data_IF_386881973305
#
_entry.id   IF_386881973305
#
_cell.length_a   1.000
_cell.length_b   1.000
_cell.length_c   1.000
_cell.angle_alpha   90.00
_cell.angle_beta   90.00
_cell.angle_gamma   90.00
#
_symmetry.space_group_name_H-M   'P 1'
#
loop_
_entity.id
_entity.type
_entity.pdbx_description
1 polymer ?
#
# COMPACT_ATOMS: atom_id res chain seq x y z
N UNK A 1 -13.56 25.07 -31.56
CA UNK A 1 -14.42 23.91 -32.06
C UNK A 1 -13.76 23.10 -31.56
N UNK A 2 -13.34 22.55 -32.78
CA UNK A 2 -12.32 21.28 -32.69
C UNK A 2 -11.03 20.88 -31.50
N UNK A 3 -10.61 21.77 -31.15
CA UNK A 3 -9.41 21.91 -29.92
C UNK A 3 -10.21 22.13 -28.43
N UNK A 4 -11.52 22.40 -28.78
CA UNK A 4 -11.72 22.22 -27.36
C UNK A 4 -12.74 20.92 -26.93
N UNK A 5 -12.87 19.96 -28.44
CA UNK A 5 -13.69 18.85 -27.81
C UNK A 5 -12.39 17.88 -27.89
N UNK A 6 -11.36 18.36 -28.10
CA UNK A 6 -10.29 17.49 -28.46
C UNK A 6 -9.83 17.23 -26.84
N UNK A 7 -9.89 18.21 -25.80
CA UNK A 7 -9.42 18.89 -24.81
C UNK A 7 -10.23 17.73 -24.02
N UNK A 8 -11.71 17.78 -24.17
CA UNK A 8 -12.91 17.24 -23.30
C UNK A 8 -12.50 15.53 -23.46
N UNK A 9 -12.20 15.14 -25.18
CA UNK A 9 -12.23 13.97 -24.82
C UNK A 9 -11.16 13.08 -24.21
N UNK A 10 -9.47 13.67 -24.64
CA UNK A 10 -8.48 13.25 -23.56
C UNK A 10 -8.71 13.64 -21.69
N UNK A 11 -9.39 14.87 -21.28
CA UNK A 11 -9.81 14.23 -19.87
C UNK A 11 -10.99 13.72 -19.28
N UNK A 12 -11.78 12.87 -20.59
CA UNK A 12 -12.76 11.87 -20.34
C UNK A 12 -11.76 10.30 -20.23
N UNK A 13 -10.77 10.23 -21.33
CA UNK A 13 -10.34 8.97 -21.45
C UNK A 13 -9.48 8.71 -19.78
N UNK A 14 -8.54 10.48 -19.06
CA UNK A 14 -7.94 9.77 -17.80
C UNK A 14 -8.85 9.56 -16.76
N UNK A 15 -10.79 9.88 -17.01
CA UNK A 15 -11.20 9.95 -15.97
C UNK A 15 -12.00 8.45 -15.71
N UNK A 16 -12.28 8.17 -17.04
CA UNK A 16 -12.62 6.46 -17.53
C UNK A 16 -11.36 5.81 -16.42
N UNK A 17 -10.07 6.01 -17.06
CA UNK A 17 -9.15 5.20 -16.65
C UNK A 17 -8.89 4.38 -14.98
N UNK A 18 -8.66 5.65 -14.46
CA UNK A 18 -8.77 6.28 -12.79
C UNK A 18 -10.39 5.04 -12.05
N UNK A 19 -11.32 5.56 -12.75
CA UNK A 19 -12.31 4.24 -12.58
C UNK A 19 -12.77 2.77 -12.70
N UNK A 20 -11.79 2.47 -13.50
CA UNK A 20 -12.01 1.62 -13.76
C UNK A 20 -10.77 0.33 -12.89
N UNK A 21 -10.03 0.95 -12.01
CA UNK A 21 -9.43 0.44 -10.90
C UNK A 21 -9.86 -0.81 -9.88
N UNK A 22 -10.27 -1.63 -10.11
CA UNK A 22 -11.01 -2.35 -9.03
C UNK A 22 -10.64 -2.09 -8.02
N UNK A 23 -9.07 -2.57 -7.11
CA UNK A 23 -8.90 -2.94 -5.88
C UNK A 23 -8.16 -1.65 -5.38
N UNK A 24 -8.84 -0.14 -5.76
CA UNK A 24 -7.92 1.07 -5.38
C UNK A 24 -8.01 1.26 -4.04
N UNK A 25 -6.65 1.61 -3.75
CA UNK A 25 -6.14 1.70 -1.93
C UNK A 25 -6.98 2.70 -0.84
N UNK A 26 -7.44 3.42 -2.26
CA UNK A 26 -8.86 4.46 -0.91
C UNK A 26 -9.81 3.81 -0.54
N UNK A 27 -10.32 3.29 -1.49
CA UNK A 27 -11.16 2.15 -0.66
C UNK A 27 -10.80 1.19 0.58
N UNK A 28 -11.04 2.15 2.11
CA UNK A 28 -10.46 1.49 3.20
C UNK A 28 -11.35 0.76 3.34
N UNK A 29 -12.13 -0.29 2.62
CA UNK A 29 -12.93 -1.27 3.33
C UNK A 29 -12.51 -2.36 2.01
N UNK A 30 -11.14 -2.31 1.33
CA UNK A 30 -10.64 -3.25 0.70
C UNK A 30 -9.37 -4.58 1.36
N UNK A 31 -9.82 -5.98 1.70
CA UNK A 31 -9.27 -6.53 2.67
C UNK A 31 -8.99 -7.75 1.63
N UNK A 32 -7.91 -8.80 1.71
CA UNK A 32 -7.36 -9.98 1.13
C UNK A 32 -7.72 -11.50 2.28
N UNK A 33 -8.54 -12.41 2.20
CA UNK A 33 -8.71 -13.65 2.70
C UNK A 33 -7.61 -14.30 1.97
N UNK A 34 -6.71 -14.71 2.70
CA UNK A 34 -5.50 -15.54 1.74
C UNK A 34 -5.75 -16.78 2.41
N UNK A 35 -5.68 -17.89 1.54
CA UNK A 35 -5.61 -19.60 1.96
C UNK A 35 -4.07 -19.77 1.37
N UNK A 36 -3.83 -20.46 2.24
CA UNK A 36 -2.44 -21.68 1.67
C UNK A 36 -2.28 -22.87 1.83
N UNK A 37 -2.62 -23.52 1.19
CA UNK A 37 -2.16 -25.45 1.09
C UNK A 37 -0.91 -26.26 0.39
N UNK A 38 -0.56 -26.25 1.55
CA UNK A 38 0.99 -27.32 1.59
C UNK A 38 1.12 -28.50 1.62
N UNK A 39 1.32 -29.18 0.61
CA UNK A 39 1.07 -30.44 0.71
C UNK A 39 2.82 -31.30 0.87
N UNK A 40 3.04 -31.73 1.45
CA UNK A 40 4.32 -32.17 2.14
C UNK A 40 4.46 -33.34 1.02
N UNK A 41 5.75 -33.78 0.53
CA UNK A 41 5.88 -34.89 -0.35
C UNK A 41 6.21 -36.45 0.32
N UNK A 42 5.70 -37.28 -0.06
CA UNK A 42 5.92 -38.88 0.60
C UNK A 42 7.51 -39.23 0.64
N UNK A 43 8.43 -38.46 -0.06
CA UNK A 43 9.67 -38.51 0.24
C UNK A 43 10.38 -39.24 1.99
N UNK A 44 11.31 -40.13 2.11
CA UNK A 44 12.21 -39.99 3.24
C UNK A 44 12.67 -39.18 3.98
N UNK A 45 12.16 -38.22 4.82
CA UNK A 45 12.60 -37.33 5.98
C UNK A 45 12.19 -35.62 4.80
N UNK A 46 10.85 -35.82 4.76
CA UNK A 46 10.19 -34.87 3.99
C UNK A 46 9.19 -33.27 4.85
N UNK A 47 9.39 -33.95 5.87
CA UNK A 47 8.42 -33.20 7.15
C UNK A 47 9.34 -32.41 7.63
N UNK A 48 9.23 -31.58 8.17
CA UNK A 48 9.63 -30.36 8.99
C UNK A 48 9.06 -30.24 10.29
N UNK A 49 10.13 -30.49 11.49
CA UNK A 49 9.24 -29.37 12.44
C UNK A 49 9.66 -28.11 12.99
N UNK A 50 10.01 -27.17 11.51
CA UNK A 50 10.20 -25.74 12.20
C UNK A 50 9.06 -24.92 11.65
N UNK A 51 8.89 -23.59 12.40
CA UNK A 51 7.92 -22.80 11.83
C UNK A 51 8.37 -22.74 10.90
N UNK A 52 6.79 -22.19 9.80
CA UNK A 52 7.05 -21.61 8.70
C UNK A 52 6.28 -20.43 8.47
N UNK A 53 6.22 -19.31 7.97
CA UNK A 53 6.03 -18.43 7.35
C UNK A 53 6.00 -17.54 5.85
N UNK A 54 5.17 -18.42 5.32
CA UNK A 54 4.64 -17.75 4.06
C UNK A 54 5.07 -16.65 3.75
N UNK A 55 5.58 -15.61 2.64
CA UNK A 55 5.19 -14.51 2.10
C UNK A 55 4.66 -15.16 0.70
N UNK A 56 3.64 -14.16 0.05
CA UNK A 56 3.21 -14.50 -1.17
C UNK A 56 3.64 -12.87 -1.74
N UNK A 57 4.05 -13.24 -3.28
CA UNK A 57 4.91 -11.99 -4.08
C UNK A 57 4.39 -12.27 -5.28
N UNK A 58 4.47 -10.88 -6.19
CA UNK A 58 4.72 -10.94 -7.36
C UNK A 58 6.05 -10.42 -7.87
N UNK A 59 6.57 -11.41 -9.11
CA UNK A 59 8.00 -10.69 -9.82
C UNK A 59 7.73 -10.45 -11.27
N UNK A 60 7.77 -9.42 -11.93
CA UNK A 60 7.69 -9.26 -13.10
C UNK A 60 8.53 -9.60 -14.02
N UNK A 61 8.39 -9.42 -15.21
CA UNK A 61 9.16 -10.53 -16.55
C UNK A 61 10.83 -10.21 -16.14
N UNK A 62 11.36 -8.65 -15.90
CA UNK A 62 12.45 -8.33 -15.24
C UNK A 62 13.03 -8.67 -14.01
N UNK A 63 12.42 -10.04 -13.56
CA UNK A 63 12.74 -9.93 -12.18
C UNK A 63 12.66 -9.43 -10.86
N UNK A 64 12.24 -8.37 -11.13
CA UNK A 64 11.67 -7.28 -10.19
C UNK A 64 10.46 -7.68 -9.28
N UNK A 65 11.16 -7.93 -8.46
CA UNK A 65 9.63 -8.02 -6.94
C UNK A 65 9.15 -6.76 -6.46
N UNK A 66 7.80 -7.06 -7.33
CA UNK A 66 6.60 -5.58 -7.20
C UNK A 66 6.36 -5.65 -5.54
N UNK A 67 5.49 -6.41 -5.36
CA UNK A 67 5.35 -6.55 -3.56
C UNK A 67 5.35 -8.11 -3.17
N UNK A 68 5.30 -8.08 -1.86
CA UNK A 68 5.17 -9.00 -0.90
C UNK A 68 4.61 -8.75 0.19
N UNK A 69 3.76 -10.05 0.55
CA UNK A 69 2.52 -10.32 1.43
C UNK A 69 2.81 -11.10 2.50
N UNK A 70 3.40 -10.95 3.91
CA UNK A 70 3.16 -11.52 4.55
C UNK A 70 2.21 -12.06 5.28
N UNK A 71 2.06 -13.69 5.39
CA UNK A 71 1.15 -14.37 5.91
C UNK A 71 1.16 -14.86 7.12
N UNK A 72 0.34 -15.29 8.35
CA UNK A 72 0.36 -15.77 9.43
C UNK A 72 1.02 -16.99 9.40
N UNK A 73 2.25 -17.00 10.19
CA UNK A 73 3.10 -17.90 10.37
C UNK A 73 2.30 -19.37 11.21
N UNK A 74 2.87 -20.31 10.19
CA UNK A 74 2.60 -21.72 11.21
C UNK A 74 3.53 -22.47 11.98
N UNK A 75 2.79 -22.92 13.38
CA UNK A 75 3.92 -23.55 14.42
C UNK A 75 4.11 -25.07 13.38
N UNK A 76 5.52 -25.73 13.11
CA UNK A 76 5.72 -26.74 13.25
C UNK A 76 5.88 -27.64 14.83
N UNK A 77 5.25 -29.01 14.78
CA UNK A 77 5.71 -29.90 15.65
C UNK A 77 5.69 -31.09 15.14
N UNK A 78 6.54 -31.69 16.26
CA UNK A 78 6.74 -33.16 16.08
C UNK A 78 5.23 -34.38 15.87
N UNK A 79 5.13 -34.78 15.23
CA UNK A 79 3.69 -34.95 14.94
C UNK A 79 2.29 -34.27 13.93
N UNK A 80 2.54 -33.31 13.88
CA UNK A 80 1.84 -32.31 13.37
C UNK A 80 2.38 -30.56 12.20
N UNK A 81 1.49 -30.69 11.73
CA UNK A 81 1.80 -29.85 10.22
C UNK A 81 2.94 -30.23 10.46
N UNK A 82 3.60 -29.81 8.32
CA UNK A 82 4.42 -30.09 7.68
C UNK A 82 5.40 -31.89 8.18
N UNK A 83 3.84 -32.40 8.30
CA UNK A 83 4.50 -33.84 8.29
C UNK A 83 4.67 -34.52 7.12
N UNK A 84 5.82 -35.72 6.97
CA UNK A 84 5.45 -36.57 5.51
C UNK A 84 4.29 -36.86 5.14
N UNK A 85 3.55 -36.82 3.73
CA UNK A 85 2.30 -36.93 3.40
C UNK A 85 1.02 -36.01 3.96
N UNK A 86 1.48 -35.51 4.73
CA UNK A 86 0.92 -34.21 5.17
C UNK A 86 -0.22 -32.67 4.78
N UNK A 87 -0.89 -32.71 4.68
CA UNK A 87 -1.81 -31.27 3.78
C UNK A 87 -2.03 -30.64 5.06
N UNK A 88 -0.98 -29.32 5.15
CA UNK A 88 -0.94 -28.55 6.12
C UNK A 88 -1.91 -27.01 5.50
N UNK A 89 -2.82 -26.43 6.16
CA UNK A 89 -3.80 -25.33 5.59
C UNK A 89 -3.60 -24.16 6.57
N UNK A 90 -2.42 -22.73 6.21
CA UNK A 90 -2.94 -21.55 6.23
C UNK A 90 -4.00 -21.41 5.95
N UNK A 91 -4.74 -20.00 6.78
CA UNK A 91 -5.98 -18.95 6.77
C UNK A 91 -5.41 -17.41 7.46
N UNK A 92 -5.18 -16.43 6.51
CA UNK A 92 -5.56 -15.29 7.07
C UNK A 92 -5.72 -14.73 6.78
N UNK A 93 -6.36 -12.83 7.07
CA UNK A 93 -6.58 -11.67 6.94
C UNK A 93 -6.00 -10.65 6.63
N UNK A 94 -5.59 -9.86 5.51
CA UNK A 94 -4.79 -8.68 5.30
C UNK A 94 -5.48 -8.06 5.29
N UNK A 95 -4.56 -6.97 6.02
CA UNK A 95 -5.40 -5.65 5.94
C UNK A 95 -5.85 -4.61 4.64
N UNK A 96 -6.22 -3.77 4.94
CA UNK A 96 -6.46 -2.83 3.35
C UNK A 96 -5.13 -1.74 3.22
N UNK A 97 -4.65 -1.59 4.11
CA UNK A 97 -3.19 -0.51 4.19
C UNK A 97 -1.91 -1.58 2.97
N UNK A 98 -1.88 -3.12 3.44
CA UNK A 98 -0.73 -3.66 2.62
C UNK A 98 -1.54 -3.63 1.45
N UNK A 99 -2.82 -4.10 1.03
CA UNK A 99 -3.61 -3.91 -0.28
C UNK A 99 -3.74 -2.70 -0.83
N UNK A 100 -3.62 -1.86 -0.43
CA UNK A 100 -3.04 -0.35 -0.98
C UNK A 100 -1.90 -0.24 -1.48
N UNK A 101 -0.82 -0.80 -0.72
CA UNK A 101 0.64 -0.87 -0.81
C UNK A 101 0.43 -1.88 -2.75
N UNK A 102 -0.25 -2.91 -2.25
CA UNK A 102 -0.17 -3.79 -3.39
C UNK A 102 -0.47 -2.92 -4.65
N UNK A 103 -1.49 -2.18 -4.67
CA UNK A 103 -2.34 -2.25 -5.71
C UNK A 103 -1.95 -0.68 -6.09
N UNK A 104 -0.80 0.05 -5.96
CA UNK A 104 0.09 0.95 -6.22
C UNK A 104 0.88 0.71 -6.87
N UNK A 105 1.55 -0.72 -6.28
CA UNK A 105 3.04 -0.85 -6.74
C UNK A 105 2.29 -1.58 -8.35
N UNK A 106 1.09 -2.45 -8.65
CA UNK A 106 0.47 -2.79 -9.57
C UNK A 106 -0.11 -1.98 -10.42
N UNK A 107 0.00 -0.45 -9.74
CA UNK A 107 -0.82 0.15 -10.83
C UNK A 107 0.86 0.78 -11.93
N UNK A 108 1.28 1.05 -10.85
CA UNK A 108 2.43 1.85 -11.65
C UNK A 108 3.08 1.08 -12.97
N UNK A 109 3.34 -0.36 -12.01
CA UNK A 109 4.05 -1.36 -13.03
C UNK A 109 2.52 -1.77 -14.39
N UNK A 110 1.32 -1.65 -14.29
CA UNK A 110 0.56 -1.58 -15.59
C UNK A 110 0.53 -0.34 -16.55
N UNK A 111 1.27 0.13 -15.86
CA UNK A 111 1.46 1.41 -16.84
C UNK A 111 -0.03 2.26 -18.20
N UNK A 112 -0.94 2.11 -17.18
CA UNK A 112 -2.52 1.52 -17.97
C UNK A 112 -2.70 0.83 -18.53
N UNK A 113 -2.01 -0.53 -18.51
CA UNK A 113 -2.76 -2.19 -19.26
C UNK A 113 -3.27 -2.56 -17.91
N UNK A 114 -4.64 -2.80 -18.18
CA UNK A 114 -5.77 -3.32 -17.33
C UNK A 114 -5.49 -4.62 -17.11
N UNK A 115 -4.72 -5.38 -18.10
CA UNK A 115 -4.74 -7.22 -18.16
C UNK A 115 -3.14 -7.08 -17.21
N UNK A 116 -2.39 -6.11 -17.18
CA UNK A 116 -0.90 -6.27 -16.69
C UNK A 116 -1.65 -5.61 -14.87
N UNK A 117 -1.83 -5.07 -14.81
CA UNK A 117 -2.80 -4.94 -13.66
C UNK A 117 -3.72 -6.07 -12.98
N UNK A 118 -4.60 -6.49 -13.86
CA UNK A 118 -4.79 -7.82 -13.15
C UNK A 118 -4.16 -8.62 -12.97
N UNK A 119 -3.33 -9.35 -13.95
CA UNK A 119 -2.47 -10.31 -13.98
C UNK A 119 -1.24 -9.43 -12.39
N UNK A 120 -0.91 -8.90 -12.38
CA UNK A 120 -0.08 -8.24 -11.03
C UNK A 120 -0.78 -9.19 -9.55
N UNK A 121 -1.75 -8.72 -9.48
CA UNK A 121 -2.74 -9.16 -8.51
C UNK A 121 -2.74 -11.03 -8.10
N UNK A 122 -2.17 -11.70 -9.40
CA UNK A 122 -2.34 -13.17 -8.91
C UNK A 122 -0.63 -13.38 -8.40
N UNK A 123 -0.65 -13.73 -7.21
CA UNK A 123 0.97 -14.25 -6.86
C UNK A 123 1.82 -15.01 -7.46
N UNK A 124 2.82 -14.79 -7.99
CA UNK A 124 3.79 -16.23 -8.77
C UNK A 124 4.62 -16.33 -8.24
N UNK A 125 5.30 -15.95 -7.15
CA UNK A 125 6.18 -16.11 -6.02
C UNK A 125 5.84 -16.31 -5.13
N UNK A 126 6.13 -17.21 -3.88
CA UNK A 126 6.28 -17.28 -2.42
C UNK A 126 7.53 -17.56 -1.84
N UNK A 127 7.95 -16.37 -0.97
CA UNK A 127 8.98 -16.77 -0.21
C UNK A 127 8.42 -17.74 1.18
N UNK A 128 9.88 -18.46 1.63
CA UNK A 128 9.53 -19.06 3.07
C UNK A 128 10.34 -19.06 3.75
N UNK A 129 9.95 -18.26 4.73
CA UNK A 129 10.82 -18.28 6.45
C UNK A 129 10.45 -19.79 6.85
N UNK A 130 11.54 -19.83 7.50
CA UNK A 130 11.62 -21.07 8.06
C UNK A 130 13.01 -20.80 9.44
N UNK A 131 12.08 -20.99 10.70
CA UNK A 131 12.63 -20.63 11.77
C UNK A 131 12.52 -22.11 12.54
N UNK A 132 13.81 -22.62 12.93
CA UNK A 132 13.63 -23.99 13.40
C UNK A 132 14.36 -23.72 15.32
N UNK A 133 13.54 -24.27 15.96
CA UNK A 133 13.90 -24.16 17.59
C UNK A 133 14.86 -24.97 18.16
N UNK A 134 15.83 -26.33 17.14
CA UNK A 134 16.40 -26.81 17.38
C UNK A 134 17.32 -26.70 16.46
N UNK A 135 18.73 -27.08 16.37
CA UNK A 135 19.34 -27.39 14.67
C UNK A 135 19.42 -28.13 14.19
N UNK A 136 18.47 -29.17 14.41
CA UNK A 136 18.08 -30.81 13.53
C UNK A 136 17.00 -30.03 12.88
N UNK A 137 16.38 -29.69 12.76
CA UNK A 137 14.92 -29.12 11.72
C UNK A 137 15.31 -29.54 10.74
N UNK A 138 14.61 -30.60 10.11
CA UNK A 138 15.23 -31.57 8.77
C UNK A 138 14.73 -30.16 7.83
N UNK A 139 15.22 -30.36 6.94
CA UNK A 139 15.40 -29.58 5.50
C UNK A 139 13.45 -29.70 5.23
N UNK A 140 12.88 -29.07 4.67
CA UNK A 140 11.46 -29.85 4.05
C UNK A 140 11.33 -29.49 2.55
N UNK A 141 10.45 -30.30 2.35
CA UNK A 141 10.44 -31.23 0.54
C UNK A 141 8.58 -31.24 0.64
N UNK A 142 7.98 -29.79 0.37
CA UNK A 142 6.94 -29.69 -0.41
C UNK A 142 6.63 -30.47 -1.68
N UNK A 143 5.53 -31.44 -1.46
CA UNK A 143 5.26 -31.84 -2.90
C UNK A 143 4.78 -30.55 -3.67
N UNK A 144 3.49 -30.02 -3.61
CA UNK A 144 2.81 -28.92 -3.71
C UNK A 144 2.52 -28.04 -3.17
N UNK A 145 2.58 -26.47 -3.24
CA UNK A 145 1.79 -25.48 -2.71
C UNK A 145 0.72 -24.63 -3.41
N UNK A 146 -0.49 -24.55 -3.13
CA UNK A 146 -1.24 -24.29 -3.59
C UNK A 146 -1.67 -22.47 -2.89
N UNK A 147 -1.72 -21.56 -3.50
CA UNK A 147 -2.34 -20.20 -2.79
C UNK A 147 -3.54 -20.18 -3.83
N UNK A 148 -4.58 -19.34 -2.65
CA UNK A 148 -6.03 -18.34 -2.78
C UNK A 148 -6.01 -17.08 -2.17
N UNK A 149 -5.68 -16.34 -3.01
CA UNK A 149 -6.14 -14.72 -2.39
C UNK A 149 -7.21 -14.29 -3.14
N UNK A 150 -8.42 -14.18 -1.91
CA UNK A 150 -9.67 -13.65 -2.28
C UNK A 150 -9.58 -12.43 -1.90
N UNK A 151 -9.70 -11.12 -2.65
CA UNK A 151 -9.78 -9.68 -2.55
C UNK A 151 -11.56 -9.43 -2.35
N UNK A 152 -12.12 -8.48 -1.18
CA UNK A 152 -13.00 -8.96 -1.02
C UNK A 152 -13.28 -7.03 -0.60
N UNK A 153 -13.85 -6.53 -0.79
CA UNK A 153 -14.70 -4.94 -0.43
C UNK A 153 -16.04 -4.73 0.09
N UNK A 154 -15.99 -4.51 1.36
CA UNK A 154 -16.82 -4.45 2.56
C UNK A 154 -17.48 -6.12 2.19
N UNK A 155 -18.81 -6.19 1.93
CA UNK A 155 -19.35 -7.73 1.49
C UNK A 155 -18.91 -8.28 -0.10
N UNK A 156 -18.75 -7.61 -0.96
CA UNK A 156 -18.53 -7.83 -2.06
C UNK A 156 -17.21 -8.48 -2.56
N UNK A 157 -17.42 -9.81 -2.90
CA UNK A 157 -16.40 -10.13 -3.18
C UNK A 157 -15.31 -10.39 -4.89
N UNK A 158 -15.01 -9.40 -4.66
CA UNK A 158 -14.17 -8.55 -5.92
C UNK A 158 -13.32 -9.86 -6.70
N UNK A 159 -12.32 -10.70 -6.94
CA UNK A 159 -12.03 -11.72 -7.25
C UNK A 159 -11.53 -12.82 -6.27
N UNK A 160 -10.98 -14.16 -7.01
CA UNK A 160 -10.13 -14.96 -6.60
C UNK A 160 -8.94 -15.50 -7.16
N UNK A 161 -8.33 -15.06 -7.07
CA UNK A 161 -6.74 -15.27 -7.71
C UNK A 161 -6.34 -16.77 -7.16
N UNK A 162 -6.18 -17.62 -7.78
CA UNK A 162 -5.40 -18.90 -7.71
C UNK A 162 -3.92 -18.72 -8.21
N UNK A 163 -3.23 -19.93 -7.58
CA UNK A 163 -1.43 -19.86 -7.91
C UNK A 163 -0.84 -21.08 -7.80
N UNK A 164 -0.53 -22.15 -8.29
CA UNK A 164 -0.01 -23.33 -7.74
C UNK A 164 1.44 -23.33 -7.96
N UNK A 165 2.26 -24.00 -6.73
CA UNK A 165 3.82 -23.60 -6.83
C UNK A 165 4.09 -25.57 -7.05
N UNK A 166 5.20 -25.59 -7.70
CA UNK A 166 5.18 -27.24 -8.50
C UNK A 166 4.46 -27.69 -9.39
N UNK A 167 4.08 -28.87 -9.46
CA UNK A 167 4.95 -30.10 -8.23
C UNK A 167 6.27 -30.28 -8.13
N UNK A 168 7.00 -29.92 -7.26
CA UNK A 168 8.29 -30.74 -6.71
C UNK A 168 7.91 -32.12 -6.58
N UNK A 169 8.68 -32.75 -7.87
CA UNK A 169 8.66 -34.34 -7.76
C UNK A 169 10.34 -34.40 -7.02
N UNK A 170 11.47 -34.12 -6.79
CA UNK A 170 12.77 -34.51 -6.76
C UNK A 170 12.40 -34.81 -5.26
N UNK A 171 12.82 -35.97 -4.64
CA UNK A 171 13.00 -35.93 -3.46
C UNK A 171 14.57 -35.94 -2.94
N UNK A 172 15.81 -35.83 -3.77
CA UNK A 172 17.11 -35.48 -3.28
C UNK A 172 17.14 -33.89 -3.00
N UNK A 173 16.19 -33.23 -3.59
CA UNK A 173 16.14 -31.66 -3.16
C UNK A 173 15.69 -31.42 -1.83
N UNK A 174 16.59 -30.24 -1.42
CA UNK A 174 16.20 -29.98 -0.05
C UNK A 174 15.72 -28.39 -0.57
N UNK A 175 13.85 -28.68 -0.72
CA UNK A 175 13.59 -26.81 -1.60
C UNK A 175 13.30 -26.21 -0.09
N UNK A 176 13.01 -26.14 1.09
CA UNK A 176 13.53 -25.19 2.06
C UNK A 176 14.68 -25.80 3.33
N UNK A 177 15.40 -24.44 3.57
CA UNK A 177 16.22 -25.41 4.16
C UNK A 177 16.28 -25.26 5.68
N UNK A 178 17.68 -26.45 6.27
CA UNK A 178 17.19 -26.38 7.47
C UNK A 178 17.02 -25.29 8.44
N UNK A 179 17.81 -24.74 8.36
CA UNK A 179 17.77 -23.39 9.23
C UNK A 179 17.59 -21.70 9.27
N UNK A 180 17.23 -21.06 9.69
CA UNK A 180 17.02 -19.30 9.74
C UNK A 180 17.15 -19.07 7.98
N UNK A 181 16.86 -19.47 7.03
CA UNK A 181 16.89 -19.38 5.27
C UNK A 181 15.60 -18.76 5.25
N UNK A 182 15.51 -18.38 4.33
CA UNK A 182 14.69 -17.58 3.31
C UNK A 182 14.22 -18.89 2.38
N UNK A 183 13.84 -19.19 1.24
CA UNK A 183 13.57 -20.13 0.28
C UNK A 183 12.21 -19.28 -0.29
N UNK A 184 12.75 -19.29 -1.51
CA UNK A 184 11.59 -18.62 -2.36
C UNK A 184 11.03 -19.79 -3.65
N UNK A 185 10.15 -19.38 -4.05
CA UNK A 185 9.63 -20.60 -5.51
C UNK A 185 8.71 -19.68 -5.89
N UNK A 186 9.03 -19.67 -7.68
CA UNK A 186 8.32 -19.27 -8.61
C UNK A 186 7.42 -20.40 -8.89
N UNK A 187 5.91 -19.93 -9.26
CA UNK A 187 5.34 -20.86 -10.13
C UNK A 187 5.33 -20.59 -11.82
N UNK A 188 6.74 -19.84 -12.43
CA UNK A 188 6.51 -20.11 -13.71
C UNK A 188 8.11 -20.73 -13.96
N UNK A 189 9.14 -21.16 -13.00
CA UNK A 189 10.15 -21.46 -12.49
C UNK A 189 9.73 -23.43 -12.87
N UNK A 190 10.07 -23.75 -13.97
CA UNK A 190 9.73 -25.29 -14.21
C UNK A 190 10.52 -26.19 -13.60
N UNK A 191 11.68 -25.63 -13.84
CA UNK A 191 13.23 -26.75 -13.75
C UNK A 191 13.90 -25.82 -12.41
N UNK A 192 13.24 -26.43 -11.38
CA UNK A 192 13.79 -27.11 -10.00
C UNK A 192 15.57 -26.42 -9.43
N UNK A 193 15.79 -25.64 -9.95
CA UNK A 193 17.29 -25.25 -9.41
C UNK A 193 16.97 -24.18 -8.07
N UNK A 194 17.16 -24.46 -6.96
CA UNK A 194 16.99 -23.85 -5.75
C UNK A 194 17.63 -22.66 -5.90
N UNK A 195 16.82 -21.43 -6.00
CA UNK A 195 17.64 -20.38 -6.46
C UNK A 195 17.43 -19.20 -4.98
N UNK A 196 19.42 -18.69 -4.74
CA UNK A 196 19.33 -18.00 -3.89
C UNK A 196 18.47 -16.72 -3.69
N UNK A 197 18.00 -16.35 -2.65
CA UNK A 197 17.61 -15.05 -2.24
C UNK A 197 17.65 -14.04 -3.12
N UNK A 198 15.89 -13.74 -3.08
CA UNK A 198 15.67 -11.91 -3.88
C UNK A 198 16.48 -11.38 -3.53
N UNK A 199 16.90 -10.33 -2.96
CA UNK A 199 17.46 -9.30 -1.89
C UNK A 199 15.99 -8.45 -2.13
N UNK A 200 15.36 -8.28 -0.68
CA UNK A 200 14.40 -7.59 -0.38
C UNK A 200 14.62 -5.99 -0.50
N UNK A 201 16.12 -5.36 -1.01
CA UNK A 201 16.46 -4.05 -1.25
C UNK A 201 14.92 -3.23 -2.22
N UNK A 202 14.43 -3.91 -2.90
CA UNK A 202 13.57 -3.15 -3.68
C UNK A 202 11.82 -3.16 -2.97
N UNK A 203 12.09 -3.01 -1.15
CA UNK A 203 10.85 -3.06 -0.72
C UNK A 203 11.15 -1.18 -0.31
N UNK A 204 12.26 -0.40 -0.14
CA UNK A 204 12.25 0.14 0.29
C UNK A 204 11.98 1.44 -0.88
N UNK A 205 10.72 2.39 -0.72
CA UNK A 205 10.54 3.33 -1.70
C UNK A 205 11.65 4.12 -2.22
N UNK A 206 11.81 4.03 -3.56
CA UNK A 206 13.19 5.09 -3.76
C UNK A 206 12.79 6.44 -3.93
N UNK A 207 14.01 7.19 -3.30
CA UNK A 207 14.30 8.40 -3.06
C UNK A 207 13.31 9.57 -3.27
N UNK A 208 12.63 8.83 -5.19
CA UNK A 208 12.60 9.27 -6.02
C UNK A 208 10.53 9.36 -5.88
N UNK A 209 10.39 8.30 -5.49
CA UNK A 209 8.73 7.76 -4.61
C UNK A 209 8.41 8.40 -3.45
N UNK A 210 9.48 8.90 -3.14
CA UNK A 210 9.32 9.46 -1.61
C UNK A 210 9.16 10.61 -1.66
N UNK A 211 9.76 11.58 -3.06
CA UNK A 211 9.81 12.84 -3.42
C UNK A 211 8.17 13.33 -4.52
N UNK A 212 8.29 11.75 -4.84
CA UNK A 212 6.70 11.95 -5.65
C UNK A 212 5.41 12.14 -4.91
N UNK A 213 5.60 11.36 -3.94
CA UNK A 213 4.48 11.83 -2.63
C UNK A 213 4.05 13.03 -1.98
N UNK A 214 5.54 13.91 -1.98
CA UNK A 214 5.75 15.16 -1.42
C UNK A 214 5.41 15.75 -2.00
N UNK A 215 5.50 15.66 -3.47
CA UNK A 215 5.06 16.78 -4.33
C UNK A 215 3.35 16.74 -4.63
N UNK A 216 2.76 15.62 -5.10
CA UNK A 216 1.37 15.22 -4.82
C UNK A 216 0.66 15.89 -3.59
N UNK A 217 1.66 15.97 -2.44
CA UNK A 217 0.59 16.24 -1.16
C UNK A 217 0.78 17.65 -1.06
N UNK A 218 1.80 18.42 -1.78
CA UNK A 218 1.83 20.19 -2.37
C UNK A 218 0.92 20.42 -3.09
N UNK A 219 0.79 19.93 -4.17
CA UNK A 219 -0.45 20.04 -5.25
C UNK A 219 -1.64 19.95 -4.85
N UNK A 220 -2.30 18.57 -4.13
CA UNK A 220 -3.31 18.73 -3.62
C UNK A 220 -3.72 19.85 -2.54
N UNK A 221 -2.77 20.23 -1.48
CA UNK A 221 -2.60 21.58 -0.20
C UNK A 221 -2.92 23.08 -0.83
N UNK A 222 -2.34 22.71 -2.43
CA UNK A 222 -2.14 24.01 -2.86
C UNK A 222 -3.75 24.00 -3.77
N UNK A 223 -4.56 23.15 -4.39
CA UNK A 223 -5.73 23.05 -4.76
C UNK A 223 -6.59 23.37 -3.68
N UNK A 224 -6.59 22.82 -2.72
CA UNK A 224 -7.82 22.91 -1.64
C UNK A 224 -7.68 24.49 -1.18
N UNK A 225 -6.05 25.00 -1.23
CA UNK A 225 -6.40 26.47 -0.32
C UNK A 225 -6.50 27.21 -1.60
N UNK A 226 -6.50 26.88 -3.07
CA UNK A 226 -7.12 28.22 -4.24
C UNK A 226 -8.49 27.88 -3.83
N UNK A 227 -9.07 26.84 -3.64
CA UNK A 227 -10.87 26.65 -4.12
C UNK A 227 -11.27 26.80 -2.82
N UNK A 228 -10.73 26.92 -1.52
CA UNK A 228 -11.29 27.69 -0.08
C UNK A 228 -11.15 29.19 -0.87
N UNK A 229 -9.84 29.74 -0.99
CA UNK A 229 -9.66 31.19 -1.86
C UNK A 229 -10.84 31.96 -2.48
N UNK A 230 -11.23 30.95 -3.48
CA UNK A 230 -12.50 31.34 -4.57
C UNK A 230 -13.79 31.11 -3.94
N UNK A 231 -13.88 29.97 -2.78
CA UNK A 231 -15.13 30.47 -1.96
C UNK A 231 -15.65 31.66 -1.16
N UNK A 232 -14.23 31.95 -0.41
CA UNK A 232 -13.95 33.42 0.38
C UNK A 232 -14.41 34.57 -0.58
N UNK A 233 -13.37 34.70 -1.48
CA UNK A 233 -13.91 35.74 -2.58
C UNK A 233 -15.20 35.70 -3.26
N UNK A 234 -15.52 34.48 -3.46
CA UNK A 234 -17.26 34.22 -3.81
C UNK A 234 -18.09 35.48 -3.12
N UNK A 235 -17.57 34.66 -1.48
CA UNK A 235 -18.71 35.04 -0.20
C UNK A 235 -18.67 36.63 -0.52
N UNK A 236 -17.56 37.13 -0.37
CA UNK A 236 -16.88 38.78 0.00
C UNK A 236 -17.59 39.52 -1.21
N UNK A 237 -17.76 39.00 -2.30
CA UNK A 237 -18.14 39.80 -3.32
C UNK A 237 -19.70 39.43 -3.93
N UNK A 238 -20.54 38.89 -2.90
CA UNK A 238 -22.33 38.77 -2.82
C UNK A 238 -22.05 40.59 -2.45
N UNK A 239 -23.15 41.12 -3.38
CA UNK A 239 -23.42 41.80 -2.52
C UNK A 239 -24.46 42.02 -1.76
N UNK A 240 -24.51 42.80 -0.75
CA UNK A 240 -25.09 43.08 0.44
C UNK A 240 -26.06 43.62 0.15
N UNK A 241 -27.40 43.13 -0.41
CA UNK A 241 -28.54 42.73 -0.02
C UNK A 241 -29.09 42.27 1.00
N UNK A 242 -29.40 43.29 2.04
CA UNK A 242 -29.75 43.67 3.05
C UNK A 242 -29.99 42.64 4.35
N UNK A 243 -29.68 43.06 5.31
CA UNK A 243 -29.82 42.68 6.79
C UNK A 243 -30.17 41.62 7.17
N UNK A 244 -29.68 40.36 7.29
CA UNK A 244 -30.29 39.77 8.14
C UNK A 244 -29.01 38.94 8.60
N UNK A 245 -28.68 38.54 10.27
CA UNK A 245 -27.88 37.97 10.46
C UNK A 245 -27.53 36.59 10.17
N UNK A 246 -26.89 36.15 8.88
CA UNK A 246 -26.63 34.47 9.01
C UNK A 246 -25.18 34.09 9.33
N UNK A 247 -24.86 33.54 9.74
CA UNK A 247 -23.99 32.67 10.52
C UNK A 247 -23.40 31.82 9.36
N UNK A 248 -21.84 32.08 8.85
CA UNK A 248 -21.72 31.18 7.70
C UNK A 248 -21.73 29.58 8.13
N UNK A 249 -22.15 28.65 7.55
CA UNK A 249 -22.31 27.56 7.61
C UNK A 249 -20.64 26.88 7.65
N UNK A 250 -19.95 26.80 8.57
CA UNK A 250 -18.67 25.86 8.48
C UNK A 250 -18.79 24.52 7.48
N UNK A 251 -18.57 24.75 6.78
CA UNK A 251 -18.57 23.78 5.50
C UNK A 251 -17.37 22.68 6.23
N UNK A 252 -17.06 21.92 7.04
CA UNK A 252 -16.38 20.74 7.44
C UNK A 252 -15.47 19.98 6.05
N UNK A 253 -13.82 19.90 5.46
CA UNK A 253 -13.37 18.73 4.82
C UNK A 253 -14.44 17.54 4.94
N UNK A 254 -14.53 16.98 3.98
CA UNK A 254 -15.26 15.67 3.39
C UNK A 254 -15.25 14.29 4.49
N UNK A 255 -13.74 14.61 5.25
CA UNK A 255 -12.79 13.80 6.02
C UNK A 255 -13.78 13.41 7.23
N UNK A 256 -14.06 14.97 7.76
CA UNK A 256 -14.76 15.13 8.87
C UNK A 256 -16.35 15.04 8.97
N UNK A 257 -16.86 14.40 8.43
CA UNK A 257 -18.27 14.28 8.12
C UNK A 257 -18.70 12.84 8.29
N UNK A 258 -18.77 12.16 9.56
CA UNK A 258 -19.39 11.39 9.60
C UNK A 258 -20.46 10.39 8.79
N UNK A 259 -20.64 9.25 8.57
CA UNK A 259 -21.10 8.15 7.54
C UNK A 259 -22.28 8.22 8.27
N UNK A 260 -23.60 9.04 8.08
CA UNK A 260 -24.80 9.00 8.10
C UNK A 260 -25.68 9.81 7.69
N UNK A 261 -26.61 9.31 6.37
CA UNK A 261 -27.77 10.66 5.83
C UNK A 261 -28.56 11.20 6.84
N UNK A 262 -28.45 12.08 8.00
CA UNK A 262 -29.35 12.99 8.24
C UNK A 262 -29.41 14.63 7.81
N UNK A 263 -29.97 15.07 7.03
CA UNK A 263 -30.11 16.40 6.47
C UNK A 263 -30.33 16.80 8.37
N UNK A 264 -29.44 17.59 9.38
CA UNK A 264 -29.52 18.69 10.18
C UNK A 264 -30.35 19.52 10.02
N UNK A 265 -32.42 19.67 9.95
CA UNK A 265 -32.53 20.81 10.17
C UNK A 265 -32.00 21.26 11.69
N UNK A 266 -31.46 23.12 11.37
CA UNK A 266 -31.21 23.03 12.66
C UNK A 266 -31.71 24.01 13.13
N UNK A 267 -33.06 23.10 13.75
CA UNK A 267 -33.94 23.19 14.60
C UNK A 267 -34.04 22.19 16.02
N UNK A 268 -33.14 21.46 16.27
CA UNK A 268 -33.40 20.60 17.07
C UNK A 268 -32.01 20.01 17.38
N UNK A 269 -31.15 20.78 17.96
CA UNK A 269 -29.68 20.77 18.88
C UNK A 269 -29.72 21.25 20.05
N UNK A 270 -30.45 21.04 21.09
CA UNK A 270 -30.74 21.33 22.25
C UNK A 270 -29.34 22.68 22.94
N UNK A 271 -29.53 23.22 23.79
CA UNK A 271 -28.20 24.04 24.35
C UNK A 271 -27.18 23.02 25.42
N UNK A 272 -26.31 22.56 24.85
CA UNK A 272 -25.24 21.40 25.38
C UNK A 272 -23.91 20.93 24.39
N UNK A 273 -24.23 21.67 23.09
CA UNK A 273 -22.93 21.91 22.43
C UNK A 273 -21.47 22.37 23.06
N UNK A 274 -20.76 21.74 23.93
CA UNK A 274 -19.88 22.15 24.42
C UNK A 274 -18.66 23.14 24.07
N UNK A 275 -19.00 24.55 24.59
CA UNK A 275 -18.16 25.25 23.83
C UNK A 275 -16.64 25.29 24.26
N UNK A 276 -15.96 24.68 25.10
CA UNK A 276 -14.80 24.07 25.46
C UNK A 276 -14.43 22.84 24.42
N UNK A 277 -14.96 22.28 23.88
CA UNK A 277 -14.81 20.87 23.33
C UNK A 277 -14.57 21.57 22.15
N UNK A 278 -15.07 22.87 21.16
CA UNK A 278 -14.82 23.52 20.20
C UNK A 278 -13.76 24.29 20.66
N UNK A 279 -13.40 25.21 21.54
CA UNK A 279 -12.49 25.85 21.64
C UNK A 279 -11.28 24.67 21.90
N UNK A 280 -10.93 23.59 22.35
CA UNK A 280 -9.58 22.98 22.71
C UNK A 280 -9.48 22.57 21.17
N UNK A 281 -10.56 22.19 20.36
CA UNK A 281 -10.05 21.81 19.07
C UNK A 281 -9.83 22.72 17.95
N UNK A 282 -10.02 24.10 18.39
CA UNK A 282 -9.55 25.42 18.09
C UNK A 282 -8.01 25.75 18.45
N UNK A 283 -7.40 25.04 18.92
CA UNK A 283 -6.39 25.84 19.85
C UNK A 283 -5.57 24.95 19.72
N UNK A 284 -5.69 23.34 19.60
CA UNK A 284 -4.94 22.19 19.25
C UNK A 284 -5.02 22.84 17.62
N UNK A 285 -5.73 23.25 16.77
CA UNK A 285 -5.61 23.63 15.20
C UNK A 285 -4.35 24.49 15.09
N UNK A 286 -5.00 25.59 16.14
CA UNK A 286 -3.67 26.72 16.00
C UNK A 286 -1.90 26.46 16.25
N UNK A 287 -2.08 25.52 17.84
CA UNK A 287 -0.41 24.81 17.58
C UNK A 287 -0.14 23.99 16.40
N UNK A 288 -0.79 23.17 16.00
CA UNK A 288 -0.50 22.69 15.14
C UNK A 288 0.11 23.56 13.63
N UNK A 289 -0.51 25.02 13.53
CA UNK A 289 -0.45 26.07 12.57
C UNK A 289 1.16 26.57 13.22
N UNK A 290 1.09 26.84 14.33
CA UNK A 290 2.22 27.45 14.86
C UNK A 290 3.68 26.62 14.88
N UNK A 291 2.95 25.47 14.73
CA UNK A 291 4.43 24.13 14.77
C UNK A 291 4.54 24.31 13.60
N UNK A 292 3.92 24.37 12.62
CA UNK A 292 4.25 23.82 10.65
C UNK A 292 4.90 24.96 9.97
N UNK A 293 4.36 25.84 10.73
CA UNK A 293 5.40 28.00 10.53
C UNK A 293 6.42 27.61 11.09
N UNK A 294 6.43 27.28 11.78
CA UNK A 294 8.12 27.12 12.63
C UNK A 294 9.09 26.39 11.53
N UNK A 295 8.30 24.73 11.33
CA UNK A 295 9.02 24.26 10.47
C UNK A 295 9.23 24.48 9.14
N UNK A 296 8.30 25.09 8.15
CA UNK A 296 8.55 25.41 7.11
C UNK A 296 9.76 26.97 6.96
N UNK A 297 9.64 27.56 8.06
CA UNK A 297 10.55 28.79 8.67
C UNK A 297 12.28 28.57 8.63
N UNK A 298 12.11 27.47 9.38
CA UNK A 298 14.06 26.62 9.47
C UNK A 298 14.13 25.66 7.97
N UNK A 299 13.30 25.05 7.35
CA UNK A 299 13.46 24.59 6.21
C UNK A 299 13.86 25.84 4.68
N UNK A 300 13.13 26.37 5.11
CA UNK A 300 13.85 28.36 4.48
C UNK A 300 15.36 28.48 4.73
N UNK A 301 15.01 28.44 5.54
CA UNK A 301 16.51 29.31 6.36
C UNK A 301 17.56 28.43 5.86
N UNK A 302 17.51 27.38 6.20
CA UNK A 302 18.73 26.01 5.97
C UNK A 302 18.67 26.00 4.49
N UNK A 303 17.43 26.21 3.66
CA UNK A 303 17.67 25.97 2.42
C UNK A 303 18.77 27.70 1.67
N UNK A 304 17.91 28.66 2.13
CA UNK A 304 18.80 30.03 2.26
C UNK A 304 20.25 30.16 2.61
N UNK A 305 20.92 29.37 3.64
CA UNK A 305 22.15 29.26 4.04
C UNK A 305 22.66 28.16 2.89
N UNK A 306 21.97 27.15 2.58
CA UNK A 306 22.91 26.31 1.61
C UNK A 306 23.01 27.03 0.46
N UNK A 307 21.99 28.03 0.06
CA UNK A 307 22.23 28.83 -1.65
C UNK A 307 23.77 29.89 -1.47
N UNK A 308 23.45 30.53 -0.08
CA UNK A 308 24.69 31.61 0.38
C UNK A 308 25.68 30.80 0.42
N UNK A 309 25.80 29.54 0.93
CA UNK A 309 27.01 28.74 1.18
C UNK A 309 27.80 28.18 -0.61
N UNK A 310 26.61 27.64 -1.27
CA UNK A 310 27.14 27.79 -2.78
C UNK A 310 27.12 28.70 -3.87
N UNK A 311 26.92 30.47 -3.38
CA UNK A 311 26.96 30.99 -3.74
C UNK A 311 28.94 31.79 -3.35
N UNK A 312 29.05 31.39 -2.62
CA UNK A 312 30.59 32.09 -1.53
C UNK A 312 31.68 30.97 -2.56
N UNK A 313 31.01 29.77 -2.70
CA UNK A 313 32.29 28.95 -2.94
C UNK A 313 31.96 28.91 -4.62
N UNK A 314 31.34 30.01 -5.55
CA UNK A 314 31.17 29.75 -6.91
C UNK A 314 31.86 31.20 -6.79
N UNK A 315 31.68 32.23 -5.82
CA UNK A 315 31.99 33.64 -6.10
C UNK A 315 34.10 33.59 -5.42
N UNK A 316 34.55 32.29 -4.91
CA UNK A 316 36.02 31.83 -4.54
C UNK A 316 36.31 31.54 -6.01
N UNK A 317 35.92 30.15 -6.83
CA UNK A 317 36.31 29.85 -7.72
C UNK A 317 36.49 30.75 -8.82
N UNK A 318 35.96 32.15 -9.05
CA UNK A 318 36.02 33.10 -9.99
C UNK A 318 37.29 33.72 -9.19
N UNK A 319 37.91 33.67 -8.16
CA UNK A 319 39.23 34.84 -7.65
C UNK A 319 40.60 33.67 -7.82
N UNK A 320 40.07 32.71 -8.23
CA UNK A 320 41.55 31.64 -8.50
C UNK A 320 41.70 31.14 -9.64
N UNK A 321 41.35 32.03 -11.16
CA UNK A 321 41.37 31.46 -12.26
C UNK A 321 41.86 32.88 -12.58
#
# INVERSE_FOLDING_TARGET
MMKQLLVVLLFSAVVFAEFSRKYRGDNVDVTAKVKIEFVTSQCFQSGTDGDITPHLGFINEKNILLWDMPVKGIYGWDGSNFENSETTVAKDTVSGDIIALIERACYKYANESMDLYEKCFTPNIINIEKYGWHQISSAWKPLQINAEVEYVMGKEDLAVKKTTFGPFADCDSNWVDTYHKESYIRSDAKDSIKREYFPSEYFKPTREEADDMEVALWVTVTISMFSFFITLISATLRPSDRYAPVTPPFILPPWLAGRNGYVIEARDVGPRFNRAAALDIGLRLRELGDEFERYMNDAIQEEQERIHNNSFWSSMMHLFV
#
